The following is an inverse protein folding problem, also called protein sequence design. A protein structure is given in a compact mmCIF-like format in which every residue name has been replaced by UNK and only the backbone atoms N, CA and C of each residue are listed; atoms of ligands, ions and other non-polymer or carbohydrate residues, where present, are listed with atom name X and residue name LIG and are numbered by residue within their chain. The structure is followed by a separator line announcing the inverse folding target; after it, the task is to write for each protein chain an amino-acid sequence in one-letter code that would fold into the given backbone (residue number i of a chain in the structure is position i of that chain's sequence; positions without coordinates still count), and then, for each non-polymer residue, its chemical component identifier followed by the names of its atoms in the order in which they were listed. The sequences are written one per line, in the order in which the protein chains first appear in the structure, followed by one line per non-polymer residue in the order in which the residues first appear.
data_IF_728320420352
#
_entry.id   IF_728320420352
#
_cell.length_a   1.000
_cell.length_b   1.000
_cell.length_c   1.000
_cell.angle_alpha   90.00
_cell.angle_beta   90.00
_cell.angle_gamma   90.00
#
_symmetry.space_group_name_H-M   'P 1'
#
loop_
_entity.id
_entity.type
_entity.pdbx_description
1 polymer ?
#
# COMPACT_ATOMS: atom_id res chain seq x y z
N UNK A 1 -12.56 18.40 -15.55
CA UNK A 1 -12.35 18.09 -14.57
C UNK A 1 -11.22 17.16 -14.83
N UNK A 2 -10.12 17.13 -14.03
CA UNK A 2 -9.16 16.02 -14.14
C UNK A 2 -9.58 14.68 -13.12
N UNK A 3 -10.18 13.36 -13.53
CA UNK A 3 -10.28 12.44 -12.48
C UNK A 3 -8.80 11.93 -11.69
N UNK A 4 -9.15 12.17 -10.33
CA UNK A 4 -8.04 11.66 -9.70
C UNK A 4 -7.94 9.93 -9.85
N UNK A 5 -6.73 9.43 -9.96
CA UNK A 5 -6.83 8.17 -10.17
C UNK A 5 -7.49 7.25 -8.41
N UNK A 6 -8.21 6.25 -8.92
CA UNK A 6 -8.59 5.80 -7.79
C UNK A 6 -7.67 5.53 -6.50
N UNK A 7 -8.05 5.31 -5.20
CA UNK A 7 -7.11 5.14 -4.14
C UNK A 7 -7.55 4.13 -3.27
N UNK A 8 -6.14 2.67 -3.38
CA UNK A 8 -6.38 1.93 -2.48
C UNK A 8 -5.89 2.04 -1.36
N UNK A 9 -6.73 1.76 0.11
CA UNK A 9 -5.66 1.48 1.36
C UNK A 9 -6.28 -0.37 1.68
N UNK A 10 -4.62 -0.79 1.57
CA UNK A 10 -4.78 -2.21 2.17
C UNK A 10 -4.00 -2.32 3.78
N UNK A 11 -5.08 -2.94 4.26
CA UNK A 11 -4.03 -3.52 5.62
C UNK A 11 -3.42 -4.76 5.30
N UNK A 12 -2.24 -4.76 6.58
CA UNK A 12 -1.97 -5.84 6.66
C UNK A 12 -0.51 -6.11 5.25
N UNK A 13 0.29 -4.92 5.07
CA UNK A 13 1.05 -4.70 3.69
C UNK A 13 2.35 -5.54 4.75
N UNK A 14 2.69 -5.86 6.13
CA UNK A 14 3.99 -5.69 6.14
C UNK A 14 4.71 -7.29 5.65
N UNK A 15 3.78 -7.88 5.14
CA UNK A 15 4.16 -9.44 4.44
C UNK A 15 2.75 -10.15 3.70
N UNK A 16 3.33 -11.58 2.92
CA UNK A 16 2.46 -12.16 2.18
C UNK A 16 1.62 -11.60 1.22
N UNK A 17 0.13 -12.11 1.54
CA UNK A 17 -1.13 -11.21 0.39
C UNK A 17 -1.14 -9.92 0.78
N UNK A 18 -1.17 -9.23 1.57
CA UNK A 18 -1.42 -7.77 1.74
C UNK A 18 -0.25 -7.02 1.31
N UNK A 19 1.00 -7.62 0.98
CA UNK A 19 1.96 -6.84 0.56
C UNK A 19 2.54 -7.10 -1.20
N UNK A 20 1.73 -8.24 -1.37
CA UNK A 20 1.85 -9.09 -2.93
C UNK A 20 0.40 -7.89 -3.69
N UNK A 21 -0.67 -7.40 -3.16
CA UNK A 21 -2.19 -6.73 -3.79
C UNK A 21 -1.05 -5.28 -3.83
N UNK A 22 -0.46 -4.73 -2.94
CA UNK A 22 -0.07 -3.47 -2.29
C UNK A 22 0.82 -3.06 -4.21
N UNK A 23 2.10 -4.12 -4.05
CA UNK A 23 2.61 -3.92 -5.43
C UNK A 23 1.84 -4.31 -6.75
N UNK A 24 0.88 -5.29 -6.98
CA UNK A 24 -0.16 -5.04 -7.96
C UNK A 24 -1.17 -4.05 -8.62
N UNK A 25 -1.27 -3.42 -7.27
CA UNK A 25 -1.86 -2.14 -7.78
C UNK A 25 -0.98 -1.02 -7.93
N UNK A 26 -0.35 -1.43 -7.14
CA UNK A 26 1.13 0.50 -7.78
C UNK A 26 1.44 0.26 -8.76
N UNK A 27 1.45 -1.02 -9.43
CA UNK A 27 2.28 -1.52 -11.03
C UNK A 27 0.78 -1.26 -11.79
N UNK A 28 -0.40 -1.03 -11.20
CA UNK A 28 -1.22 -1.07 -12.31
C UNK A 28 -2.05 0.77 -12.24
N UNK A 29 -1.06 1.43 -11.67
CA UNK A 29 -0.89 2.99 -11.52
C UNK A 29 -1.84 3.96 -10.46
N UNK A 30 -2.42 2.62 -9.88
CA UNK A 30 -3.38 3.13 -8.45
C UNK A 30 -1.99 4.17 -7.73
N UNK A 31 -2.99 4.78 -6.98
CA UNK A 31 -2.77 5.32 -5.55
C UNK A 31 -3.05 4.82 -4.39
N UNK A 32 -1.94 4.31 -4.02
CA UNK A 32 -1.95 2.95 -2.81
C UNK A 32 -1.07 3.41 -1.62
N UNK A 33 -1.93 3.03 -0.76
CA UNK A 33 -1.48 3.00 1.24
C UNK A 33 -1.57 1.70 1.10
N UNK A 34 -0.56 1.40 1.96
CA UNK A 34 -0.46 -0.06 2.16
C UNK A 34 -0.19 0.23 3.83
N UNK A 35 -0.52 -0.45 4.44
CA UNK A 35 -0.64 0.03 6.34
C UNK A 35 -0.20 -1.43 6.98
N UNK A 36 0.57 -1.33 8.07
CA UNK A 36 0.92 -2.27 9.39
C UNK A 36 1.03 -1.24 10.70
N UNK A 37 1.66 -2.02 11.49
CA UNK A 37 1.23 -1.51 13.01
C UNK A 37 2.84 -0.97 12.82
N UNK A 38 4.23 -1.67 12.28
CA UNK A 38 5.35 -1.03 12.23
C UNK A 38 6.22 -0.92 10.96
N UNK A 39 5.53 0.44 10.29
CA UNK A 39 5.83 0.26 8.78
C UNK A 39 7.37 0.54 8.39
N UNK A 40 8.24 1.01 9.30
CA UNK A 40 9.48 1.27 9.13
C UNK A 40 10.30 -0.22 9.41
N UNK A 41 9.80 -1.13 9.62
CA UNK A 41 10.44 -2.13 9.77
C UNK A 41 10.30 -2.92 8.05
N UNK A 42 9.15 -2.98 7.73
CA UNK A 42 8.93 -3.19 6.48
C UNK A 42 10.12 -2.99 5.51
N UNK A 43 10.29 -4.07 4.53
CA UNK A 43 10.68 -3.37 3.18
C UNK A 43 9.89 -2.47 2.36
N UNK A 44 10.47 -1.45 1.62
CA UNK A 44 9.48 -0.37 0.78
C UNK A 44 8.83 -1.18 -0.50
N UNK A 45 7.85 -0.88 -0.69
CA UNK A 45 7.11 -1.15 -1.75
C UNK A 45 6.93 -0.22 -3.13
N UNK A 46 7.69 -0.39 -4.31
CA UNK A 46 7.43 0.49 -5.10
C UNK A 46 6.15 1.00 -5.18
N UNK A 47 6.16 2.35 -5.27
CA UNK A 47 4.96 3.10 -5.97
C UNK A 47 3.64 2.63 -4.55
N UNK A 48 4.13 2.43 -3.12
CA UNK A 48 3.45 2.22 -2.43
C UNK A 48 3.68 3.19 -1.16
N UNK A 49 2.68 3.95 -0.48
CA UNK A 49 3.37 4.69 0.52
C UNK A 49 2.58 3.76 2.05
N UNK A 50 3.72 3.61 2.81
CA UNK A 50 3.40 2.60 4.15
C UNK A 50 3.03 3.71 4.88
N UNK A 51 1.91 3.20 5.65
CA UNK A 51 1.63 3.84 7.12
C UNK A 51 1.51 3.77 8.59
N UNK A 52 1.31 3.70 9.47
CA UNK A 52 1.33 2.71 10.38
C UNK A 52 -0.35 3.26 10.85
N UNK A 53 -0.78 1.71 10.96
CA UNK A 53 -2.14 1.07 11.91
C UNK A 53 -1.89 -0.03 12.24
N UNK A 54 -2.71 -0.17 13.46
CA UNK A 54 -3.23 -1.40 14.50
C UNK A 54 -4.49 -1.07 14.64
N UNK A 55 -5.39 -2.00 14.33
CA UNK A 55 -6.91 -1.98 14.13
C UNK A 55 -7.76 -2.99 15.39
#
# INVERSE_FOLDING_TARGET
MTQRSPVVLITGTSSGIGRAIAGAFAAKGYEVFGTSRNPQRNEPIAGVELLPLDV
#
